data_IF_591719097868
#
_entry.id   IF_591719097868
#
_cell.length_a   1.000
_cell.length_b   1.000
_cell.length_c   1.000
_cell.angle_alpha   90.00
_cell.angle_beta   90.00
_cell.angle_gamma   90.00
#
_symmetry.space_group_name_H-M   'P 1'
#
loop_
_entity.id
_entity.type
_entity.pdbx_description
1 polymer ?
#
# COMPACT_ATOMS: atom_id res chain seq x y z
N UNK A 1 -4.16 -27.94 79.01
CA UNK A 1 -5.41 -28.57 78.87
C UNK A 1 -6.31 -28.02 78.46
N UNK A 2 -6.48 -28.79 77.16
CA UNK A 2 -6.84 -29.82 76.91
C UNK A 2 -8.59 -29.30 77.01
N UNK A 3 -9.07 -29.79 75.92
CA UNK A 3 -10.61 -30.29 75.38
C UNK A 3 -10.85 -29.96 73.75
N UNK A 4 -11.15 -31.77 73.65
CA UNK A 4 -11.40 -32.11 72.35
C UNK A 4 -13.07 -31.86 72.76
N UNK A 5 -14.11 -31.67 71.45
CA UNK A 5 -15.17 -31.75 71.70
C UNK A 5 -15.68 -32.55 69.96
N UNK A 6 -16.70 -33.33 70.39
CA UNK A 6 -17.30 -34.33 69.81
C UNK A 6 -18.47 -33.68 69.49
N UNK A 7 -18.82 -34.20 68.30
CA UNK A 7 -19.84 -33.40 67.21
C UNK A 7 -21.41 -34.17 68.05
N UNK A 8 -22.27 -33.48 67.57
CA UNK A 8 -23.85 -34.07 66.64
C UNK A 8 -24.83 -32.84 66.30
N UNK A 9 -25.47 -33.61 65.09
CA UNK A 9 -26.19 -32.76 64.32
C UNK A 9 -27.55 -33.18 64.30
N UNK A 10 -28.12 -31.88 63.46
CA UNK A 10 -29.58 -31.90 62.98
C UNK A 10 -30.58 -31.17 63.19
N UNK A 11 -31.61 -30.91 62.39
CA UNK A 11 -32.48 -30.23 61.30
C UNK A 11 -33.05 -29.11 61.81
N UNK A 12 -33.52 -28.17 60.61
CA UNK A 12 -33.87 -27.01 61.01
C UNK A 12 -35.84 -27.10 60.65
N UNK A 13 -36.34 -26.21 61.07
CA UNK A 13 -37.83 -25.87 60.32
C UNK A 13 -37.69 -24.46 59.91
N UNK A 14 -37.43 -24.62 58.53
CA UNK A 14 -38.54 -23.79 57.75
C UNK A 14 -39.77 -23.26 58.09
N UNK A 15 -40.38 -22.30 57.36
CA UNK A 15 -41.45 -21.80 57.49
C UNK A 15 -41.95 -20.15 56.93
N UNK A 16 -41.86 -19.75 55.67
CA UNK A 16 -43.20 -18.78 55.55
C UNK A 16 -42.90 -17.01 56.00
N UNK A 17 -43.13 -16.33 55.78
CA UNK A 17 -43.04 -16.29 53.75
C UNK A 17 -43.03 -14.50 53.01
N UNK A 18 -42.81 -14.23 51.82
CA UNK A 18 -42.28 -12.73 50.96
C UNK A 18 -43.77 -12.50 50.79
N UNK A 19 -44.38 -11.08 50.75
CA UNK A 19 -45.15 -10.84 49.96
C UNK A 19 -45.78 -9.12 49.89
N UNK A 20 -45.07 -8.37 49.80
CA UNK A 20 -44.91 -7.07 49.50
C UNK A 20 -43.84 -5.88 48.62
N UNK A 21 -43.69 -6.58 47.32
CA UNK A 21 -42.36 -5.90 47.26
C UNK A 21 -42.49 -6.19 45.34
N UNK A 22 -43.60 -6.63 44.80
CA UNK A 22 -43.67 -7.57 43.14
C UNK A 22 -44.11 -6.72 42.45
N UNK A 23 -45.34 -5.15 42.97
CA UNK A 23 -45.35 -4.52 41.84
C UNK A 23 -44.62 -3.34 41.69
N UNK A 24 -44.06 -2.95 42.40
CA UNK A 24 -43.40 -1.45 42.55
C UNK A 24 -41.69 -1.79 41.71
N UNK A 25 -41.31 -3.43 41.63
CA UNK A 25 -40.11 -4.02 40.63
C UNK A 25 -40.83 -3.65 39.27
N UNK A 26 -41.95 -4.65 38.84
CA UNK A 26 -42.96 -4.94 37.43
C UNK A 26 -42.44 -3.65 36.79
N UNK A 27 -42.75 -2.34 37.41
CA UNK A 27 -43.33 -0.98 36.98
C UNK A 27 -41.54 -0.51 36.33
N UNK A 28 -40.50 -0.63 37.29
CA UNK A 28 -39.53 -0.51 37.04
C UNK A 28 -38.93 -0.98 35.08
N UNK A 29 -38.72 -1.84 35.74
CA UNK A 29 -38.36 -3.04 34.84
C UNK A 29 -38.80 -2.87 33.27
N UNK A 30 -40.63 -2.34 33.39
CA UNK A 30 -40.70 -2.07 32.01
C UNK A 30 -39.95 -0.94 31.99
N UNK A 31 -40.01 0.37 32.35
CA UNK A 31 -39.50 1.54 31.98
C UNK A 31 -38.08 1.69 31.30
N UNK A 32 -37.26 0.19 31.72
CA UNK A 32 -35.96 0.36 31.09
C UNK A 32 -36.05 -0.73 29.68
N UNK A 33 -36.93 -1.34 28.97
CA UNK A 33 -37.32 -2.05 27.84
C UNK A 33 -37.99 -0.80 27.16
N UNK A 34 -38.25 0.41 27.61
CA UNK A 34 -38.73 1.43 26.31
C UNK A 34 -38.44 2.40 26.73
N UNK A 35 -37.18 2.07 26.91
CA UNK A 35 -35.54 3.66 26.74
C UNK A 35 -34.87 3.29 25.20
N UNK A 36 -35.42 3.58 24.33
CA UNK A 36 -34.53 3.47 22.87
C UNK A 36 -32.65 3.58 22.98
N UNK A 37 -32.17 2.42 23.16
CA UNK A 37 -30.62 2.27 22.82
C UNK A 37 -30.54 3.58 21.92
N UNK A 38 -29.91 4.86 22.09
CA UNK A 38 -29.67 5.61 21.31
C UNK A 38 -28.58 4.95 20.66
N UNK A 39 -28.99 4.11 19.26
CA UNK A 39 -27.69 3.29 18.52
C UNK A 39 -26.70 4.51 18.46
N UNK A 40 -25.47 4.35 19.15
CA UNK A 40 -24.30 5.17 18.53
C UNK A 40 -23.98 5.73 16.93
N UNK A 41 -24.28 6.07 16.53
CA UNK A 41 -24.33 6.30 14.96
C UNK A 41 -22.96 6.41 14.57
N UNK A 42 -21.82 5.49 14.29
CA UNK A 42 -20.32 5.54 13.86
C UNK A 42 -20.52 6.41 12.45
N UNK A 43 -19.34 7.45 13.18
CA UNK A 43 -19.43 8.42 11.73
C UNK A 43 -19.52 7.65 10.67
N UNK A 44 -19.87 8.32 9.80
CA UNK A 44 -19.40 8.22 8.29
C UNK A 44 -18.32 7.32 7.55
N UNK A 45 -17.67 6.83 7.10
CA UNK A 45 -16.57 6.30 6.46
C UNK A 45 -15.87 7.64 5.70
N UNK A 46 -15.00 8.22 6.21
CA UNK A 46 -13.96 8.83 5.23
C UNK A 46 -13.70 8.37 4.54
N UNK A 47 -14.02 9.21 2.88
CA UNK A 47 -13.74 8.54 1.28
C UNK A 47 -11.51 9.71 1.71
N UNK A 48 -11.37 8.58 0.56
CA UNK A 48 -9.80 9.77 0.58
C UNK A 48 -10.48 10.46 -1.34
N UNK A 49 -10.25 11.65 -0.99
CA UNK A 49 -10.13 12.55 -2.15
C UNK A 49 -8.84 12.26 -3.18
N UNK A 50 -9.34 12.90 -4.31
CA UNK A 50 -7.60 12.62 -5.31
C UNK A 50 -7.17 14.00 -5.26
N UNK A 51 -6.46 14.24 -4.51
CA UNK A 51 -6.09 16.02 -4.24
C UNK A 51 -4.58 15.47 -4.50
N UNK A 52 -3.91 14.71 -4.76
CA UNK A 52 -2.18 14.03 -5.29
C UNK A 52 -2.17 13.95 -6.56
N UNK A 53 -1.54 14.67 -7.69
CA UNK A 53 -1.40 14.79 -8.94
C UNK A 53 -0.58 13.01 -9.27
N UNK A 54 -1.34 12.10 -9.90
CA UNK A 54 -0.70 11.12 -10.65
C UNK A 54 0.54 11.36 -11.31
N UNK A 55 0.02 12.35 -12.64
CA UNK A 55 1.29 12.76 -13.36
C UNK A 55 2.67 13.51 -12.84
N UNK A 56 2.83 13.65 -11.79
CA UNK A 56 3.67 14.22 -10.94
C UNK A 56 4.23 13.17 -9.85
N UNK A 57 3.74 12.06 -10.06
CA UNK A 57 3.81 11.20 -8.61
C UNK A 57 5.80 10.52 -8.72
N UNK A 58 5.80 10.22 -7.64
CA UNK A 58 7.26 9.94 -7.87
C UNK A 58 7.23 8.50 -8.24
N UNK A 59 8.10 8.25 -9.24
CA UNK A 59 8.41 6.64 -9.64
C UNK A 59 9.66 6.18 -9.79
N UNK A 60 9.91 5.08 -8.95
CA UNK A 60 11.29 4.55 -8.69
C UNK A 60 10.87 2.69 -9.08
N UNK A 61 12.41 2.19 -9.56
CA UNK A 61 12.50 1.16 -9.37
C UNK A 61 13.37 0.86 -8.36
N UNK A 62 13.31 -0.23 -7.80
CA UNK A 62 14.30 -0.60 -6.69
C UNK A 62 14.77 -2.12 -6.72
N UNK A 63 15.72 -2.55 -6.04
CA UNK A 63 15.92 -4.46 -5.86
C UNK A 63 15.69 -4.46 -4.29
N UNK A 64 14.46 -5.07 -3.54
CA UNK A 64 14.31 -5.65 -2.42
C UNK A 64 15.16 -7.19 -2.33
N UNK A 65 15.83 -7.07 -1.14
CA UNK A 65 16.20 -8.48 -1.18
C UNK A 65 15.19 -9.38 -0.20
N UNK A 66 14.86 -10.26 -0.97
CA UNK A 66 13.72 -11.18 -0.28
C UNK A 66 14.14 -12.14 0.99
N UNK A 67 15.50 -12.11 1.63
CA UNK A 67 16.08 -13.11 2.42
C UNK A 67 16.33 -14.63 2.40
N UNK A 68 15.50 -14.76 1.21
CA UNK A 68 15.49 -16.18 0.38
C UNK A 68 16.46 -16.33 -0.42
N UNK A 69 16.65 -18.07 -0.65
CA UNK A 69 17.82 -18.24 -1.85
C UNK A 69 17.24 -19.44 -2.50
N UNK A 70 16.64 -18.80 -3.43
CA UNK A 70 16.12 -19.96 -3.93
C UNK A 70 16.57 -20.67 -5.05
N UNK A 71 17.49 -20.32 -5.25
CA UNK A 71 18.36 -21.21 -6.42
C UNK A 71 19.36 -21.97 -6.69
N UNK A 72 20.03 -21.89 -4.54
CA UNK A 72 20.68 -22.49 -3.96
C UNK A 72 22.27 -22.36 -3.95
N UNK A 73 22.29 -20.66 -4.37
CA UNK A 73 23.52 -20.46 -5.12
C UNK A 73 24.09 -19.55 -3.71
N UNK A 74 23.77 -19.64 -2.64
CA UNK A 74 23.87 -19.18 -1.56
C UNK A 74 24.33 -17.74 -1.48
N UNK A 75 23.35 -16.92 -2.08
CA UNK A 75 22.80 -15.41 -2.46
C UNK A 75 21.26 -15.29 -2.19
N UNK A 76 21.26 -14.07 -1.56
CA UNK A 76 19.72 -14.08 -1.00
C UNK A 76 19.01 -13.62 -2.61
N UNK A 77 17.71 -13.78 -2.41
CA UNK A 77 17.16 -13.57 -4.16
C UNK A 77 16.67 -12.11 -3.84
N UNK A 78 16.62 -11.33 -5.25
CA UNK A 78 16.04 -10.27 -5.36
C UNK A 78 15.25 -9.82 -5.89
N UNK A 79 13.83 -9.20 -5.39
CA UNK A 79 12.71 -8.87 -6.23
C UNK A 79 12.67 -7.31 -6.46
N UNK A 80 12.29 -7.21 -7.97
CA UNK A 80 12.29 -5.69 -8.52
C UNK A 80 10.90 -5.23 -7.96
N UNK A 81 10.89 -4.06 -7.45
CA UNK A 81 9.27 -3.29 -7.08
C UNK A 81 9.60 -2.06 -7.90
N UNK A 82 8.27 -1.60 -8.27
CA UNK A 82 8.09 -0.31 -8.87
C UNK A 82 7.24 0.46 -7.96
N UNK A 83 7.69 1.89 -7.15
CA UNK A 83 7.56 2.24 -6.55
C UNK A 83 7.23 3.52 -7.01
N UNK A 84 5.43 3.35 -6.92
CA UNK A 84 4.77 5.18 -7.39
C UNK A 84 4.14 5.61 -6.10
N UNK A 85 4.39 6.87 -5.90
CA UNK A 85 4.17 7.38 -4.78
C UNK A 85 3.99 8.93 -5.13
N UNK A 86 2.96 9.53 -3.91
CA UNK A 86 2.72 10.92 -4.40
C UNK A 86 3.48 12.05 -3.92
N UNK A 87 4.17 12.96 -4.62
CA UNK A 87 5.33 13.78 -4.70
C UNK A 87 4.99 14.17 -3.58
N UNK A 88 3.94 15.34 -3.37
CA UNK A 88 3.81 16.55 -2.37
C UNK A 88 3.81 15.67 -1.03
N UNK A 89 3.24 14.69 -0.22
CA UNK A 89 3.35 13.70 0.92
C UNK A 89 5.21 13.48 1.80
N UNK A 90 5.50 12.76 0.03
CA UNK A 90 6.92 12.58 0.24
C UNK A 90 7.84 13.90 0.64
N UNK A 91 7.66 14.75 0.12
CA UNK A 91 8.38 16.05 0.17
C UNK A 91 8.82 16.59 1.54
N UNK A 92 7.85 16.06 2.78
CA UNK A 92 7.30 16.83 3.51
C UNK A 92 7.76 15.28 4.53
N UNK A 93 8.10 14.29 4.41
CA UNK A 93 8.11 13.19 4.77
C UNK A 93 6.79 12.48 5.83
N UNK A 94 5.43 12.81 5.00
CA UNK A 94 4.33 12.59 5.46
C UNK A 94 4.50 10.64 4.84
N UNK A 95 3.84 10.01 5.87
CA UNK A 95 3.60 8.35 5.46
C UNK A 95 2.05 8.60 4.75
N UNK A 96 1.96 7.42 3.97
CA UNK A 96 0.77 7.41 3.03
C UNK A 96 0.47 5.98 3.05
N UNK A 97 -0.59 5.19 3.65
CA UNK A 97 -0.77 3.93 3.07
C UNK A 97 -0.10 2.69 1.54
N UNK A 98 0.17 1.98 1.22
CA UNK A 98 0.72 1.22 0.28
C UNK A 98 -0.36 0.52 -0.37
N UNK A 99 -0.66 0.33 -1.49
CA UNK A 99 -1.33 -0.41 -2.26
C UNK A 99 -0.33 -1.76 -2.95
N UNK A 100 -0.58 -3.11 -2.66
CA UNK A 100 0.31 -3.80 -2.94
C UNK A 100 -0.07 -4.44 -4.12
N UNK A 101 0.51 -4.51 -5.21
CA UNK A 101 -0.12 -5.63 -6.42
C UNK A 101 1.14 -6.48 -6.41
N UNK A 102 1.14 -7.36 -6.69
CA UNK A 102 1.89 -9.09 -6.37
C UNK A 102 2.13 -9.57 -7.56
N UNK A 103 2.38 -9.23 -8.83
CA UNK A 103 2.10 -9.63 -9.83
C UNK A 103 3.57 -10.71 -10.74
N UNK A 104 3.71 -12.26 -11.45
CA UNK A 104 4.65 -12.50 -11.65
C UNK A 104 4.84 -12.09 -13.09
N UNK A 105 3.80 -11.36 -13.57
CA UNK A 105 4.02 -11.01 -14.94
C UNK A 105 3.78 -9.30 -15.31
N UNK A 106 4.89 -8.64 -14.43
CA UNK A 106 5.36 -7.63 -14.35
C UNK A 106 6.91 -6.90 -14.75
N UNK A 107 7.33 -7.70 -15.32
CA UNK A 107 8.92 -8.09 -15.56
C UNK A 107 9.52 -6.36 -15.68
N UNK A 108 10.15 -5.85 -15.50
CA UNK A 108 11.09 -4.60 -15.27
C UNK A 108 12.18 -4.96 -16.26
N UNK A 109 12.65 -4.49 -17.41
CA UNK A 109 13.48 -4.77 -18.24
C UNK A 109 14.64 -3.89 -17.47
N UNK A 110 15.59 -3.98 -17.19
CA UNK A 110 16.69 -2.99 -16.89
C UNK A 110 18.50 -3.52 -18.03
N UNK A 111 18.67 -2.92 -18.87
CA UNK A 111 19.73 -2.95 -19.66
C UNK A 111 20.85 -1.93 -19.49
N UNK A 112 22.30 -3.31 -19.16
CA UNK A 112 23.44 -2.14 -18.83
C UNK A 112 24.31 -1.76 -20.04
N UNK A 113 23.84 -0.61 -20.31
CA UNK A 113 24.77 -0.29 -21.86
C UNK A 113 25.85 -0.57 -21.88
N UNK A 114 26.73 -0.41 -20.98
CA UNK A 114 28.50 -0.99 -21.05
C UNK A 114 29.04 -2.28 -21.68
N UNK A 115 27.48 -3.54 -20.83
CA UNK A 115 27.49 -5.11 -21.34
C UNK A 115 26.44 -5.29 -22.61
N UNK A 116 26.09 -4.08 -22.79
CA UNK A 116 25.03 -5.02 -23.92
C UNK A 116 24.96 -4.44 -25.46
N UNK A 117 25.72 -4.86 -26.42
CA UNK A 117 25.89 -4.55 -27.51
C UNK A 117 24.69 -4.88 -28.45
N UNK A 118 24.49 -3.66 -29.49
CA UNK A 118 23.16 -3.84 -30.21
C UNK A 118 23.35 -3.88 -31.77
N UNK A 119 23.04 -4.50 -32.81
CA UNK A 119 23.79 -5.01 -34.11
C UNK A 119 22.52 -4.27 -35.23
N UNK A 120 23.08 -2.96 -35.34
CA UNK A 120 21.69 -2.18 -36.14
C UNK A 120 21.80 -2.31 -37.17
N UNK A 121 21.15 -3.14 -38.41
CA UNK A 121 21.36 -2.86 -39.98
C UNK A 121 21.45 -1.79 -40.26
N UNK A 122 22.45 -1.33 -41.00
CA UNK A 122 22.53 0.15 -41.95
C UNK A 122 21.50 -0.04 -43.11
N UNK A 123 20.34 0.37 -43.70
CA UNK A 123 19.13 0.60 -44.79
C UNK A 123 20.55 1.05 -45.42
N UNK A 124 20.97 0.54 -46.79
CA UNK A 124 21.64 1.41 -47.65
C UNK A 124 22.98 1.41 -47.65
N UNK A 125 23.37 0.90 -46.42
CA UNK A 125 25.17 0.95 -46.08
C UNK A 125 25.74 1.82 -45.63
N UNK A 126 26.76 1.78 -45.22
CA UNK A 126 28.05 3.01 -44.57
C UNK A 126 27.76 4.20 -45.26
N UNK A 127 27.98 4.02 -46.61
CA UNK A 127 27.89 5.39 -47.46
C UNK A 127 26.60 6.16 -47.06
N UNK A 128 25.64 5.58 -47.35
CA UNK A 128 24.02 6.45 -47.10
C UNK A 128 23.77 6.97 -45.84
N UNK A 129 24.68 6.26 -44.15
CA UNK A 129 24.82 6.60 -42.90
C UNK A 129 25.47 8.13 -43.03
N UNK A 130 26.85 7.86 -43.45
CA UNK A 130 27.89 8.86 -43.92
C UNK A 130 27.14 10.39 -44.20
N UNK A 131 26.42 10.03 -45.27
CA UNK A 131 25.46 11.14 -45.79
C UNK A 131 24.56 11.58 -45.49
N UNK A 132 23.88 10.93 -44.05
CA UNK A 132 22.63 11.07 -43.43
C UNK A 132 23.30 12.28 -42.30
N UNK A 133 24.53 11.63 -42.12
CA UNK A 133 25.43 12.37 -40.56
C UNK A 133 26.03 13.21 -40.94
N UNK A 134 26.25 13.65 -42.37
CA UNK A 134 26.94 14.73 -42.78
C UNK A 134 26.55 16.18 -42.66
N UNK A 135 25.54 15.99 -42.81
CA UNK A 135 24.51 17.22 -42.51
C UNK A 135 24.75 18.11 -40.93
N UNK A 136 25.28 19.10 -41.03
CA UNK A 136 25.04 19.86 -39.91
C UNK A 136 24.13 21.01 -39.69
N UNK A 137 23.97 21.31 -38.26
CA UNK A 137 22.91 22.32 -37.66
C UNK A 137 21.62 22.08 -38.77
N UNK A 138 20.13 20.97 -38.55
CA UNK A 138 18.93 20.84 -39.01
C UNK A 138 18.42 22.50 -38.09
N UNK A 139 18.59 23.88 -38.90
CA UNK A 139 17.55 24.93 -38.29
C UNK A 139 16.55 23.84 -38.35
N UNK A 140 15.79 23.71 -37.35
CA UNK A 140 14.54 22.90 -37.25
C UNK A 140 13.06 23.74 -37.56
N UNK A 141 13.16 23.54 -38.96
CA UNK A 141 11.86 23.62 -39.45
C UNK A 141 10.91 22.76 -38.60
N UNK A 142 10.14 23.79 -37.86
CA UNK A 142 8.81 23.00 -36.83
C UNK A 142 8.78 21.63 -36.99
N UNK A 143 9.09 20.71 -36.05
CA UNK A 143 8.86 19.35 -36.53
C UNK A 143 7.48 18.86 -36.09
N UNK A 144 6.50 18.58 -37.40
CA UNK A 144 5.71 17.85 -37.61
C UNK A 144 6.09 16.57 -37.03
N UNK A 145 5.22 15.82 -35.63
CA UNK A 145 4.85 14.57 -35.45
C UNK A 145 4.57 14.03 -36.16
N UNK A 146 5.99 13.13 -36.10
CA UNK A 146 5.27 11.76 -37.08
C UNK A 146 4.73 11.02 -36.72
N UNK A 147 3.80 10.51 -37.65
CA UNK A 147 2.49 9.46 -36.77
C UNK A 147 3.50 8.27 -36.29
N UNK A 148 3.32 7.93 -34.73
CA UNK A 148 4.14 6.83 -34.24
C UNK A 148 5.27 7.16 -33.80
N UNK A 149 5.42 8.39 -33.73
CA UNK A 149 6.47 9.07 -33.45
C UNK A 149 6.27 9.82 -31.72
N UNK A 150 6.06 9.27 -30.80
CA UNK A 150 6.28 9.90 -29.46
C UNK A 150 7.65 11.00 -29.41
N UNK A 151 6.88 12.65 -28.98
CA UNK A 151 7.78 13.25 -28.93
C UNK A 151 9.08 13.07 -27.76
N UNK A 152 10.23 13.07 -27.98
CA UNK A 152 11.30 12.94 -27.05
C UNK A 152 10.95 13.85 -25.41
N UNK A 153 10.66 13.70 -24.52
CA UNK A 153 10.51 14.12 -23.11
C UNK A 153 11.74 14.33 -22.68
N UNK A 154 11.61 16.02 -21.87
CA UNK A 154 12.55 15.94 -21.75
C UNK A 154 13.12 15.77 -20.37
N UNK A 155 14.07 14.97 -20.12
CA UNK A 155 14.88 14.24 -19.07
C UNK A 155 15.49 15.25 -18.09
N UNK A 156 14.57 15.61 -16.81
CA UNK A 156 14.99 16.51 -15.68
C UNK A 156 16.25 15.69 -14.86
N UNK A 157 17.23 16.15 -15.35
CA UNK A 157 18.45 15.84 -14.50
C UNK A 157 18.52 16.40 -13.28
N UNK A 158 18.77 15.66 -12.36
CA UNK A 158 19.60 16.37 -11.20
C UNK A 158 20.99 16.48 -11.07
N UNK A 159 20.80 17.54 -9.96
CA UNK A 159 22.50 17.71 -10.08
C UNK A 159 22.85 16.79 -9.11
N UNK A 160 23.95 15.72 -8.86
CA UNK A 160 24.82 15.55 -8.57
C UNK A 160 25.49 16.01 -7.79
N UNK A 161 25.87 15.33 -6.21
CA UNK A 161 26.47 15.96 -5.23
C UNK A 161 27.85 15.30 -5.06
#
# INVERSE_FOLDING_TARGET
>A
MTRTAISHRTPPPRHAAPATYAVATAAALLAALLTPAAAHAAPAPKESRPVYSYTRAVRESVWVDTGLDGDGDRRKDRVAADIVRPREPARVGRKVPVIMDASPYTPTLTLDLARTSVHLPLLGGAAAFARATSGGTSTASEATVLDGVRAPHPAQRAPGN
#
